data_IF_068193634732
#
_entry.id   IF_068193634732
#
_cell.length_a   1.000
_cell.length_b   1.000
_cell.length_c   1.000
_cell.angle_alpha   90.00
_cell.angle_beta   90.00
_cell.angle_gamma   90.00
#
_symmetry.space_group_name_H-M   'P 1'
#
loop_
_entity.id
_entity.type
_entity.pdbx_description
1 polymer ?
#
# COMPACT_ATOMS: atom_id res chain seq x y z
N UNK A 1 -30.06 -54.19 13.02
CA UNK A 1 -29.11 -53.51 12.87
C UNK A 1 -28.41 -53.14 11.65
N UNK A 2 -28.81 -52.17 11.27
CA UNK A 2 -28.41 -51.86 9.61
C UNK A 2 -27.63 -50.34 9.72
N UNK A 3 -26.62 -50.67 9.76
CA UNK A 3 -25.81 -49.95 9.53
C UNK A 3 -25.55 -48.37 8.19
N UNK A 4 -25.82 -47.32 8.88
CA UNK A 4 -25.31 -46.37 7.33
C UNK A 4 -24.32 -45.71 7.52
N UNK A 5 -23.77 -46.13 6.40
CA UNK A 5 -22.17 -45.83 6.00
C UNK A 5 -22.36 -44.00 5.43
N UNK A 6 -22.05 -43.95 6.34
CA UNK A 6 -21.35 -42.54 6.40
C UNK A 6 -20.41 -42.14 5.19
N UNK A 7 -20.86 -41.36 3.90
CA UNK A 7 -19.93 -41.00 3.32
C UNK A 7 -19.59 -39.36 3.60
N UNK A 8 -18.34 -39.73 4.02
CA UNK A 8 -17.18 -38.52 4.43
C UNK A 8 -16.81 -37.72 3.36
N UNK A 9 -17.73 -36.90 2.72
CA UNK A 9 -17.49 -35.65 1.59
C UNK A 9 -15.79 -34.97 1.95
N UNK A 10 -15.18 -35.44 1.27
CA UNK A 10 -13.93 -34.48 1.15
C UNK A 10 -14.22 -33.07 0.23
N UNK A 11 -13.93 -32.18 1.13
CA UNK A 11 -13.96 -30.46 0.55
C UNK A 11 -12.87 -30.13 -0.38
N UNK A 12 -12.60 -30.25 -1.14
CA UNK A 12 -10.95 -30.63 -1.96
C UNK A 12 -11.15 -28.48 -1.97
N UNK A 13 -10.35 -28.20 -0.82
CA UNK A 13 -9.92 -26.76 -0.86
C UNK A 13 -9.52 -26.55 -2.10
N UNK A 14 -10.23 -25.20 -2.56
CA UNK A 14 -9.96 -24.97 -4.10
C UNK A 14 -9.35 -23.60 -3.48
N UNK A 15 -7.91 -23.68 -3.93
CA UNK A 15 -6.78 -22.42 -3.81
C UNK A 15 -7.28 -21.39 -4.57
N UNK A 16 -8.40 -20.25 -5.10
CA UNK A 16 -8.51 -19.18 -5.37
C UNK A 16 -7.21 -18.34 -5.91
N UNK A 17 -6.44 -18.18 -7.11
CA UNK A 17 -5.11 -17.63 -7.27
C UNK A 17 -6.55 -16.51 -7.39
N UNK A 18 -6.31 -15.54 -6.36
CA UNK A 18 -6.24 -13.81 -7.11
C UNK A 18 -5.59 -13.77 -7.67
N UNK A 19 -6.02 -13.06 -9.56
CA UNK A 19 -5.01 -12.53 -10.54
C UNK A 19 -5.71 -10.78 -9.84
N UNK A 20 -4.53 -9.83 -9.52
CA UNK A 20 -4.66 -8.54 -9.25
C UNK A 20 -4.53 -7.95 -10.68
N UNK A 21 -5.43 -7.11 -11.12
CA UNK A 21 -5.66 -5.93 -12.69
C UNK A 21 -4.07 -5.32 -12.68
N UNK A 22 -3.80 -4.87 -13.89
CA UNK A 22 -3.11 -3.43 -14.13
C UNK A 22 -3.94 -2.64 -14.12
N UNK A 23 -3.69 -1.21 -13.22
CA UNK A 23 -4.24 -0.07 -13.52
C UNK A 23 -3.41 0.54 -14.67
N UNK A 24 -2.29 1.09 -14.22
CA UNK A 24 -1.31 1.87 -15.03
C UNK A 24 0.03 1.05 -15.20
N UNK A 25 0.70 1.95 -16.30
CA UNK A 25 2.33 1.51 -16.42
C UNK A 25 2.56 3.23 -16.37
N UNK A 26 3.58 3.67 -15.46
CA UNK A 26 4.48 4.39 -15.51
C UNK A 26 6.45 4.26 -15.16
N UNK A 27 7.03 4.78 -16.49
CA UNK A 27 8.50 4.04 -16.25
C UNK A 27 8.81 2.77 -16.30
N UNK A 28 8.04 2.19 -16.53
CA UNK A 28 8.21 0.57 -16.05
C UNK A 28 7.72 0.09 -14.70
N UNK A 29 7.12 1.31 -13.92
CA UNK A 29 6.40 0.40 -12.81
C UNK A 29 5.27 0.30 -13.20
N UNK A 30 4.61 -0.22 -12.61
CA UNK A 30 3.16 -1.51 -12.95
C UNK A 30 2.70 -1.07 -12.03
N UNK A 31 1.26 -0.29 -11.65
CA UNK A 31 0.64 0.24 -10.70
C UNK A 31 -1.06 -0.77 -10.73
N UNK A 32 -1.15 -1.80 -9.94
CA UNK A 32 -2.36 -2.47 -9.86
C UNK A 32 -3.71 -1.88 -9.55
N UNK A 33 -4.74 -2.50 -9.18
CA UNK A 33 -5.98 -2.09 -8.95
C UNK A 33 -6.24 -1.95 -7.63
N UNK A 34 -5.47 -3.15 -6.99
CA UNK A 34 -5.25 -2.98 -5.16
C UNK A 34 -4.56 -1.79 -4.78
N UNK A 35 -3.70 -1.65 -5.99
CA UNK A 35 -2.40 0.00 -5.21
C UNK A 35 -3.63 1.16 -5.03
N UNK A 36 -4.47 1.16 -5.95
CA UNK A 36 -5.56 2.45 -6.12
C UNK A 36 -6.17 2.33 -5.01
N UNK A 37 -7.04 0.84 -4.64
CA UNK A 37 -8.09 0.77 -3.88
C UNK A 37 -7.56 0.84 -2.51
N UNK A 38 -5.96 0.69 -2.22
CA UNK A 38 -5.33 0.53 -0.89
C UNK A 38 -4.99 2.19 -0.53
N UNK A 39 -4.44 2.48 -1.36
CA UNK A 39 -4.24 3.72 -1.11
C UNK A 39 -5.69 4.97 -0.93
N UNK A 40 -6.83 4.27 -1.23
CA UNK A 40 -7.72 5.07 -1.69
C UNK A 40 -8.51 4.78 -0.08
N UNK A 41 -8.44 3.41 0.41
CA UNK A 41 -9.08 3.12 1.31
C UNK A 41 -9.82 3.89 2.31
N UNK A 42 -8.61 4.88 2.97
CA UNK A 42 -9.75 6.29 4.15
C UNK A 42 -10.25 6.76 3.71
N UNK A 43 -10.15 7.32 2.45
CA UNK A 43 -11.01 8.05 1.89
C UNK A 43 -11.87 7.63 1.16
N UNK A 44 -12.21 6.67 0.84
CA UNK A 44 -13.49 5.75 0.36
C UNK A 44 -14.49 5.43 2.04
N UNK A 45 -13.65 5.10 2.66
CA UNK A 45 -14.39 5.11 3.89
C UNK A 45 -15.01 6.40 4.14
N UNK A 46 -14.62 7.45 4.04
CA UNK A 46 -15.03 9.01 4.17
C UNK A 46 -16.70 9.39 3.32
N UNK A 47 -16.26 8.35 2.39
CA UNK A 47 -16.96 8.70 0.94
C UNK A 47 -18.55 7.76 1.19
N UNK A 48 -18.03 6.50 1.81
CA UNK A 48 -19.11 5.53 2.38
C UNK A 48 -20.22 6.19 3.64
N UNK A 49 -19.43 6.75 4.58
CA UNK A 49 -19.90 7.35 5.39
C UNK A 49 -20.53 8.64 5.35
N UNK A 50 -20.36 9.43 4.24
CA UNK A 50 -20.88 10.81 4.49
C UNK A 50 -22.18 10.53 3.64
N UNK A 51 -22.50 9.76 3.01
CA UNK A 51 -23.41 8.83 2.20
C UNK A 51 -23.88 10.42 0.84
N UNK A 52 -22.81 11.43 0.66
CA UNK A 52 -22.44 12.30 -0.38
C UNK A 52 -22.14 11.13 -1.58
N UNK A 53 -23.23 11.56 -2.63
CA UNK A 53 -22.47 10.74 -4.02
C UNK A 53 -21.25 11.18 -4.85
N UNK A 54 -20.51 11.46 -3.63
CA UNK A 54 -19.24 12.00 -4.10
C UNK A 54 -18.67 10.72 -5.11
N UNK A 55 -18.15 11.21 -6.59
CA UNK A 55 -17.92 9.87 -7.46
C UNK A 55 -17.13 8.80 -7.29
N UNK A 56 -16.96 7.54 -6.61
CA UNK A 56 -15.80 7.25 -5.95
C UNK A 56 -15.26 6.99 -7.34
N UNK A 57 -16.06 7.01 -8.40
CA UNK A 57 -14.57 7.02 -9.44
C UNK A 57 -13.53 8.44 -9.90
N UNK A 58 -14.41 9.13 -9.46
CA UNK A 58 -13.55 10.68 -9.83
C UNK A 58 -12.46 9.88 -8.67
N UNK A 59 -12.72 9.90 -7.62
CA UNK A 59 -11.80 9.92 -6.46
C UNK A 59 -10.74 8.32 -6.91
N UNK A 60 -11.13 7.55 -7.51
CA UNK A 60 -10.29 6.54 -7.86
C UNK A 60 -9.15 6.77 -9.08
N UNK A 61 -9.64 7.76 -9.80
CA UNK A 61 -8.88 8.23 -10.85
C UNK A 61 -7.91 9.19 -10.28
N UNK A 62 -8.08 10.02 -9.29
CA UNK A 62 -7.80 10.86 -8.90
C UNK A 62 -6.23 10.18 -8.01
N UNK A 63 -6.79 9.08 -7.21
CA UNK A 63 -5.72 8.26 -6.54
C UNK A 63 -4.78 7.68 -7.68
N UNK A 64 -5.61 7.21 -8.36
CA UNK A 64 -4.15 6.68 -9.59
C UNK A 64 -3.17 7.68 -10.12
N UNK A 65 -3.69 8.93 -10.26
CA UNK A 65 -2.83 9.80 -11.06
C UNK A 65 -2.07 10.44 -9.83
N UNK A 66 -2.29 10.47 -8.90
CA UNK A 66 -1.39 10.67 -7.46
C UNK A 66 -0.45 9.84 -7.15
N UNK A 67 -0.38 8.61 -7.79
CA UNK A 67 0.05 6.88 -7.52
C UNK A 67 1.07 6.99 -8.44
N UNK A 68 0.87 7.38 -10.08
CA UNK A 68 1.27 7.67 -10.87
C UNK A 68 2.55 8.99 -10.94
N UNK A 69 1.88 10.14 -10.51
CA UNK A 69 3.04 10.80 -10.15
C UNK A 69 4.24 10.78 -9.13
N UNK A 70 3.57 9.69 -8.44
CA UNK A 70 4.75 9.56 -7.41
C UNK A 70 6.10 8.60 -7.75
N UNK A 71 5.55 7.83 -8.74
CA UNK A 71 6.62 6.85 -9.52
C UNK A 71 7.31 7.77 -10.22
N UNK A 72 6.83 8.87 -11.21
CA UNK A 72 7.83 9.81 -12.11
C UNK A 72 8.52 10.34 -10.85
N UNK A 73 8.13 11.12 -10.17
CA UNK A 73 8.39 12.15 -9.17
C UNK A 73 10.06 11.14 -8.62
N UNK A 74 9.74 9.96 -8.35
CA UNK A 74 11.40 9.12 -7.16
C UNK A 74 11.56 8.83 -8.42
N UNK A 75 11.35 8.62 -9.81
CA UNK A 75 12.39 8.06 -11.04
C UNK A 75 13.42 9.65 -11.45
N UNK A 76 12.59 10.66 -11.65
CA UNK A 76 13.57 11.89 -11.53
C UNK A 76 14.31 12.44 -10.43
N UNK A 77 13.48 11.98 -9.37
CA UNK A 77 14.77 11.94 -8.20
C UNK A 77 15.83 11.15 -8.28
N UNK A 78 15.82 9.78 -8.47
CA UNK A 78 16.80 8.76 -8.81
C UNK A 78 17.96 9.21 -9.98
N UNK A 79 17.64 9.72 -10.92
CA UNK A 79 17.97 10.52 -12.31
C UNK A 79 18.67 11.60 -11.85
N UNK A 80 18.82 12.19 -10.66
CA UNK A 80 19.37 13.70 -9.65
C UNK A 80 20.96 12.52 -8.74
N UNK A 81 22.02 12.55 -9.72
CA UNK A 81 22.97 11.81 -9.01
C UNK A 81 23.45 12.85 -7.93
N UNK A 82 23.27 14.12 -7.26
CA UNK A 82 23.28 14.95 -6.48
C UNK A 82 22.76 14.67 -5.22
N UNK A 83 21.84 14.42 -5.22
CA UNK A 83 20.82 14.47 -3.84
C UNK A 83 20.52 13.22 -3.51
N UNK A 84 20.73 12.72 -2.41
CA UNK A 84 20.64 10.99 -1.86
C UNK A 84 20.03 11.33 -0.43
N UNK A 85 18.62 10.35 -0.41
CA UNK A 85 18.55 10.34 1.46
C UNK A 85 18.95 9.52 1.79
N UNK A 86 20.08 9.83 2.65
CA UNK A 86 20.91 8.64 3.54
C UNK A 86 19.62 7.85 4.28
N UNK A 87 20.41 6.32 4.82
CA UNK A 87 19.65 5.43 4.93
C UNK A 87 19.06 5.66 6.32
N UNK A 88 19.96 6.51 7.27
CA UNK A 88 20.13 7.24 8.45
C UNK A 88 18.65 7.84 8.84
N UNK A 89 18.31 8.54 7.48
CA UNK A 89 16.79 9.66 7.92
C UNK A 89 15.93 8.79 7.85
N UNK A 90 16.14 7.55 6.83
CA UNK A 90 15.16 7.21 6.73
C UNK A 90 14.61 5.97 7.85
N UNK A 91 15.33 5.37 8.11
CA UNK A 91 15.66 4.58 10.00
C UNK A 91 15.67 5.48 11.25
N UNK A 92 15.54 7.30 11.32
CA UNK A 92 15.00 8.15 11.73
C UNK A 92 13.60 8.32 11.89
N UNK A 93 13.00 8.18 10.70
CA UNK A 93 11.70 7.77 10.34
C UNK A 93 11.03 7.78 11.30
N UNK A 94 11.04 6.23 10.40
CA UNK A 94 10.96 4.88 10.57
C UNK A 94 10.44 4.80 12.29
N UNK A 95 11.59 4.91 13.32
CA UNK A 95 11.72 5.06 14.68
C UNK A 95 10.76 6.04 14.92
N UNK A 96 10.37 7.17 14.49
CA UNK A 96 9.74 8.42 14.92
C UNK A 96 8.09 7.96 14.63
N UNK A 97 7.83 7.22 13.65
CA UNK A 97 6.37 6.83 13.18
C UNK A 97 5.91 5.32 14.00
N UNK A 98 6.78 4.76 14.56
CA UNK A 98 6.91 3.92 15.64
C UNK A 98 6.73 4.23 17.22
N UNK A 99 7.18 5.20 17.28
CA UNK A 99 7.11 5.82 18.83
C UNK A 99 6.23 6.66 18.77
N UNK A 100 5.55 7.58 17.48
CA UNK A 100 4.20 8.76 18.09
C UNK A 100 2.87 7.55 17.67
N UNK A 101 3.06 6.28 16.53
CA UNK A 101 1.65 5.98 16.17
C UNK A 101 1.43 4.40 16.91
N UNK A 102 2.87 4.02 17.16
CA UNK A 102 2.36 2.60 18.16
C UNK A 102 3.12 2.73 19.57
N UNK A 103 3.57 3.71 19.73
CA UNK A 103 4.25 4.14 21.25
C UNK A 103 5.16 3.28 21.57
N UNK A 104 6.38 2.97 21.03
CA UNK A 104 7.55 2.43 21.19
C UNK A 104 6.82 0.78 20.81
N UNK A 105 5.34 0.14 20.24
CA UNK A 105 5.35 -1.18 20.43
C UNK A 105 5.36 -1.71 19.20
N UNK A 106 6.40 -2.33 19.16
CA UNK A 106 7.36 -2.80 17.70
C UNK A 106 6.83 -3.85 17.18
N UNK A 107 5.66 -4.59 18.15
CA UNK A 107 4.93 -5.86 17.83
C UNK A 107 3.53 -5.61 17.31
N UNK A 108 2.75 -4.32 18.01
CA UNK A 108 1.99 -3.86 17.56
C UNK A 108 2.24 -2.98 15.58
N UNK A 109 3.29 -2.81 16.00
CA UNK A 109 3.40 -2.52 14.27
C UNK A 109 3.91 -3.53 13.57
N UNK A 110 4.63 -4.10 13.42
CA UNK A 110 4.58 -5.52 12.84
C UNK A 110 3.62 -6.29 11.91
N UNK A 111 2.07 -6.44 13.51
CA UNK A 111 1.10 -6.56 12.80
C UNK A 111 0.56 -5.61 12.71
N UNK A 112 0.10 -4.56 12.58
CA UNK A 112 -0.44 -3.90 11.40
C UNK A 112 0.12 -3.61 10.03
N UNK A 113 1.65 -3.61 9.99
CA UNK A 113 2.21 -4.19 8.71
C UNK A 113 1.25 -5.41 7.86
N UNK A 114 1.39 -6.61 8.62
CA UNK A 114 1.17 -7.99 8.77
C UNK A 114 -0.59 -7.64 8.12
N UNK A 115 -0.86 -7.11 8.80
CA UNK A 115 -2.93 -6.98 8.33
C UNK A 115 -2.99 -6.85 7.06
N UNK A 116 -1.97 -5.37 6.66
CA UNK A 116 -1.58 -4.82 5.75
C UNK A 116 -1.71 -5.56 4.09
N UNK A 117 -1.08 -6.59 4.82
CA UNK A 117 -0.31 -7.63 3.79
C UNK A 117 1.07 -6.96 3.14
N UNK A 118 1.62 -6.44 4.10
CA UNK A 118 3.12 -5.41 3.83
C UNK A 118 3.84 -5.94 4.85
N UNK A 119 5.77 -6.12 3.91
CA UNK A 119 7.14 -6.66 4.62
C UNK A 119 7.14 -4.89 5.18
N UNK A 120 8.35 -5.02 6.06
CA UNK A 120 8.84 -4.07 6.67
C UNK A 120 9.68 -3.36 5.76
N UNK A 121 10.42 -4.08 4.71
CA UNK A 121 11.28 -3.68 3.70
C UNK A 121 10.48 -3.23 3.02
N UNK A 122 9.27 -3.18 2.34
CA UNK A 122 8.56 -2.90 1.62
C UNK A 122 7.63 -1.66 2.26
N UNK A 123 7.64 -1.43 3.47
CA UNK A 123 6.94 -0.35 4.19
C UNK A 123 8.18 0.91 4.29
N UNK A 124 9.35 0.35 4.69
CA UNK A 124 11.13 1.60 5.11
C UNK A 124 10.65 1.96 3.19
N UNK A 125 10.33 1.14 2.09
CA UNK A 125 10.80 1.53 0.61
C UNK A 125 9.58 2.67 0.94
N UNK A 126 8.54 2.75 0.94
CA UNK A 126 7.55 3.52 0.73
C UNK A 126 7.58 4.79 1.45
N UNK A 127 8.31 4.61 2.76
CA UNK A 127 8.75 5.65 3.51
C UNK A 127 10.18 6.62 2.86
N UNK A 128 11.10 5.76 2.40
CA UNK A 128 12.00 6.83 1.62
C UNK A 128 11.42 7.11 -0.06
N UNK A 129 10.63 6.82 -0.56
CA UNK A 129 9.46 7.12 -1.59
C UNK A 129 8.70 8.64 -1.12
N UNK A 130 8.22 8.56 0.47
CA UNK A 130 7.72 9.74 0.57
C UNK A 130 8.01 10.93 0.78
N UNK A 131 9.53 10.57 1.40
CA UNK A 131 10.47 11.35 1.82
C UNK A 131 11.51 11.93 0.13
N UNK A 132 11.20 11.53 -0.46
CA UNK A 132 11.79 11.74 -1.86
C UNK A 132 10.99 13.17 -2.53
N UNK A 133 9.54 12.11 -2.38
CA UNK A 133 8.48 13.12 -2.84
C UNK A 133 8.34 14.82 -2.11
N UNK A 134 8.04 14.65 -0.92
CA UNK A 134 8.53 15.45 0.03
C UNK A 134 9.77 16.37 -0.22
N UNK A 135 10.92 16.22 -0.58
CA UNK A 135 12.19 17.05 -1.02
C UNK A 135 12.05 17.54 -1.89
N UNK A 136 11.36 16.69 -3.42
CA UNK A 136 11.25 17.22 -4.60
C UNK A 136 10.27 18.33 -4.73
N UNK A 137 9.12 18.22 -3.78
CA UNK A 137 8.18 19.50 -3.81
C UNK A 137 8.60 20.49 -2.99
N UNK A 138 9.56 20.55 -2.03
CA UNK A 138 10.06 21.83 -1.79
C UNK A 138 11.19 22.34 -2.36
N UNK A 139 12.00 21.70 -3.12
CA UNK A 139 12.94 22.35 -4.28
C UNK A 139 12.36 23.65 -4.68
#
# INVERSE_FOLDING_TARGET
MLLISCCTAMAGETTSIQIDGVAAYANGHTITFSDVIGASRELLQKVRERQDGEDVNSLYLKTLDDLINRKLIVDAYEDQKEIKIPDEMVTERVETVVREMFKDDRIAFLRALSQDGQSEAEWRTQIREQMVVGAMRNL
#
